data_IF_576208917689
#
_entry.id   IF_576208917689
#
_cell.length_a   1.000
_cell.length_b   1.000
_cell.length_c   1.000
_cell.angle_alpha   90.00
_cell.angle_beta   90.00
_cell.angle_gamma   90.00
#
_symmetry.space_group_name_H-M   'P 1'
#
loop_
_entity.id
_entity.type
_entity.pdbx_description
1 polymer ?
#
# COMPACT_ATOMS: atom_id res chain seq x y z
N UNK A 1 10.35 16.01 3.34
CA UNK A 1 11.81 15.16 3.64
C UNK A 1 12.54 15.38 2.02
N UNK A 2 14.05 15.58 2.36
CA UNK A 2 14.57 16.52 1.21
C UNK A 2 15.09 14.72 -0.05
N UNK A 3 14.44 13.81 0.18
CA UNK A 3 14.80 12.95 -0.79
C UNK A 3 15.53 11.92 -0.74
N UNK A 4 16.10 12.11 0.09
CA UNK A 4 17.56 11.27 0.55
C UNK A 4 17.38 9.83 1.06
N UNK A 5 16.46 9.37 0.81
CA UNK A 5 16.14 7.92 1.37
C UNK A 5 16.77 6.92 0.76
N UNK A 6 16.58 6.94 -0.16
CA UNK A 6 17.31 6.32 -1.16
C UNK A 6 18.76 5.50 -0.87
N UNK A 7 19.70 6.79 -0.53
CA UNK A 7 21.27 7.02 -0.22
C UNK A 7 20.93 6.09 1.41
N UNK A 8 19.72 6.16 2.25
CA UNK A 8 20.01 5.91 3.24
C UNK A 8 19.29 4.26 3.80
N UNK A 9 18.89 3.62 2.74
CA UNK A 9 18.78 2.66 2.35
C UNK A 9 19.32 1.21 2.24
N UNK A 10 19.53 0.23 2.33
CA UNK A 10 19.52 -1.21 2.14
C UNK A 10 19.14 -1.38 0.43
N UNK A 11 19.70 -1.52 -0.50
CA UNK A 11 18.90 -2.14 -2.04
C UNK A 11 19.19 -3.20 -2.61
N UNK A 12 19.84 -4.24 -1.93
CA UNK A 12 20.35 -5.98 -2.27
C UNK A 12 18.62 -6.20 -2.52
N UNK A 13 17.65 -6.37 -1.88
CA UNK A 13 16.77 -7.49 -2.13
C UNK A 13 15.10 -6.24 -2.14
N UNK A 14 15.40 -5.16 -2.38
CA UNK A 14 13.94 -3.90 -2.35
C UNK A 14 14.26 -3.38 -3.48
N UNK A 15 13.12 -2.91 -4.51
CA UNK A 15 12.49 -1.80 -5.39
C UNK A 15 11.82 -0.55 -4.25
N UNK A 16 12.85 0.60 -4.50
CA UNK A 16 11.59 1.69 -4.07
C UNK A 16 10.87 2.23 -5.04
N UNK A 17 9.61 2.72 -4.76
CA UNK A 17 8.90 2.97 -6.05
C UNK A 17 7.91 4.32 -5.25
N UNK A 18 7.86 5.55 -6.06
CA UNK A 18 6.67 7.03 -5.73
C UNK A 18 5.22 6.05 -5.25
N UNK A 19 5.30 6.93 -4.04
CA UNK A 19 3.46 6.32 -4.66
C UNK A 19 2.37 7.49 -5.07
N UNK A 20 1.18 6.77 -6.26
CA UNK A 20 0.81 7.88 -6.93
C UNK A 20 -0.12 8.31 -5.54
N UNK A 21 -0.69 9.84 -5.89
CA UNK A 21 -1.56 10.63 -5.19
C UNK A 21 -2.80 10.29 -6.59
N UNK A 22 -2.77 9.74 -7.26
CA UNK A 22 -4.13 8.90 -8.32
C UNK A 22 -4.68 7.74 -7.74
N UNK A 23 -5.86 7.75 -7.08
CA UNK A 23 -6.28 6.27 -7.24
C UNK A 23 -5.95 5.48 -8.03
N UNK A 24 -5.92 3.94 -7.70
CA UNK A 24 -5.57 2.90 -8.89
C UNK A 24 -7.30 2.60 -9.36
N UNK A 25 -7.10 2.56 -10.59
CA UNK A 25 -8.26 2.22 -11.33
C UNK A 25 -9.23 0.69 -11.15
N UNK A 26 -7.64 -0.36 -11.03
CA UNK A 26 -8.11 -1.10 -11.21
C UNK A 26 -8.45 -2.38 -9.43
N UNK A 27 -9.46 -2.15 -9.01
CA UNK A 27 -9.61 -3.05 -7.95
C UNK A 27 -8.71 -4.40 -7.20
N UNK A 28 -8.10 -4.98 -7.90
CA UNK A 28 -7.12 -6.07 -8.29
C UNK A 28 -7.74 -7.40 -7.35
N UNK A 29 -7.13 -7.73 -6.06
CA UNK A 29 -7.77 -8.16 -5.04
C UNK A 29 -8.70 -7.52 -4.04
N UNK A 30 -8.87 -6.33 -4.34
CA UNK A 30 -10.04 -5.66 -3.07
C UNK A 30 -9.47 -4.38 -2.30
N UNK A 31 -10.38 -2.95 -2.27
CA UNK A 31 -10.09 -1.95 -1.74
C UNK A 31 -9.50 -1.85 -0.41
N UNK A 32 -8.51 -1.28 0.39
CA UNK A 32 -8.34 -1.01 1.87
C UNK A 32 -9.48 -0.93 2.34
N UNK A 33 -9.62 -0.84 3.92
CA UNK A 33 -10.72 -0.65 4.54
C UNK A 33 -10.36 -0.18 5.77
N UNK A 34 -11.04 0.93 6.25
CA UNK A 34 -10.88 1.63 8.21
C UNK A 34 -11.03 0.51 9.17
N UNK A 35 -11.35 -0.37 8.68
CA UNK A 35 -11.88 -1.51 10.06
C UNK A 35 -11.55 -2.97 9.47
N UNK A 36 -10.79 -3.64 10.14
CA UNK A 36 -10.72 -5.10 9.78
C UNK A 36 -11.63 -5.76 9.53
N UNK A 37 -11.50 -6.67 8.72
CA UNK A 37 -12.99 -7.55 8.23
C UNK A 37 -13.03 -8.72 9.21
N UNK A 38 -11.25 -9.33 9.27
CA UNK A 38 -11.82 -11.08 10.51
C UNK A 38 -9.83 -10.94 11.12
N UNK A 39 -9.33 -11.43 11.93
CA UNK A 39 -8.79 -12.04 12.39
C UNK A 39 -7.53 -11.97 11.45
N UNK A 40 -7.52 -12.52 10.08
CA UNK A 40 -6.93 -12.69 9.28
C UNK A 40 -6.76 -12.13 7.88
N UNK A 41 -7.77 -10.92 8.01
CA UNK A 41 -7.58 -9.72 6.93
C UNK A 41 -7.93 -8.52 8.37
N UNK A 42 -6.58 -7.58 7.84
CA UNK A 42 -7.03 -6.47 8.51
C UNK A 42 -7.48 -4.85 8.14
N UNK A 43 -7.88 -5.58 6.79
CA UNK A 43 -8.74 -4.54 6.09
C UNK A 43 -7.39 -3.62 5.28
N UNK A 44 -6.42 -4.34 4.99
CA UNK A 44 -4.92 -3.56 3.75
C UNK A 44 -5.60 -3.68 2.50
N UNK A 45 -6.52 -4.66 2.04
CA UNK A 45 -6.57 -5.46 0.26
C UNK A 45 -5.12 -5.16 -0.18
N UNK A 46 -5.50 -5.54 -1.28
CA UNK A 46 -4.23 -5.17 -2.47
C UNK A 46 -3.23 -4.51 -2.28
N UNK A 47 -2.17 -5.48 -1.66
CA UNK A 47 -0.57 -5.09 -1.53
C UNK A 47 -0.05 -4.61 -2.99
N UNK A 48 -0.48 -4.68 -4.30
CA UNK A 48 0.05 -4.70 -5.66
C UNK A 48 -0.18 -3.11 -5.74
N UNK A 49 -1.42 -2.41 -5.18
CA UNK A 49 -2.19 -1.24 -5.78
C UNK A 49 -2.46 -0.71 -4.16
N UNK A 50 -3.37 0.46 -4.47
CA UNK A 50 -4.33 1.12 -3.62
C UNK A 50 -2.92 1.63 -2.07
N UNK A 51 -1.80 2.04 -2.83
CA UNK A 51 -1.02 2.24 -1.56
C UNK A 51 -1.25 3.89 -1.22
N UNK A 52 -2.01 4.99 -1.75
CA UNK A 52 -2.12 5.84 -1.33
C UNK A 52 -3.37 5.44 -0.32
N UNK A 53 -4.51 4.98 -0.69
CA UNK A 53 -5.77 4.91 0.17
C UNK A 53 -4.86 4.05 1.46
N UNK A 54 -4.28 3.21 1.47
CA UNK A 54 -3.80 2.21 2.85
C UNK A 54 -2.93 2.76 3.28
N UNK A 55 -1.91 3.58 2.65
CA UNK A 55 -1.36 4.91 3.71
C UNK A 55 -2.07 5.59 4.28
N UNK A 56 -3.14 6.66 3.74
CA UNK A 56 -3.82 7.23 4.19
C UNK A 56 -4.83 6.84 5.52
N UNK A 57 -5.25 5.54 5.25
CA UNK A 57 -6.02 5.03 6.33
C UNK A 57 -5.18 4.48 7.61
N UNK A 58 -3.53 3.81 7.40
CA UNK A 58 -3.00 3.62 8.40
C UNK A 58 -2.50 4.67 9.57
N UNK A 59 -1.74 6.09 8.86
CA UNK A 59 -1.82 7.44 9.21
C UNK A 59 -3.25 7.72 9.88
N UNK A 60 -4.19 7.99 9.62
CA UNK A 60 -6.15 7.61 10.02
C UNK A 60 -5.86 7.06 11.52
N UNK A 61 -5.84 5.78 11.20
CA UNK A 61 -5.36 4.31 12.51
C UNK A 61 -4.37 5.24 13.61
N UNK A 62 -3.05 5.69 13.34
CA UNK A 62 -2.48 5.73 13.99
C UNK A 62 -2.57 7.00 14.65
N UNK A 63 -3.13 8.16 14.22
CA UNK A 63 -3.76 9.49 15.19
C UNK A 63 -4.65 8.99 15.52
N UNK A 64 -5.48 8.40 15.66
CA UNK A 64 -6.40 7.88 16.42
C UNK A 64 -6.12 7.01 17.37
N UNK A 65 -5.21 6.37 17.86
CA UNK A 65 -4.49 5.17 18.39
C UNK A 65 -3.76 6.22 19.67
N UNK A 66 -3.06 7.13 19.13
CA UNK A 66 -1.96 7.59 19.56
C UNK A 66 -2.03 9.20 19.74
N UNK A 67 -2.76 9.99 19.62
CA UNK A 67 -2.95 11.39 19.44
C UNK A 67 -1.93 12.32 18.12
N UNK A 68 -1.28 11.45 17.65
CA UNK A 68 -0.42 12.02 16.93
C UNK A 68 -0.37 13.17 16.64
N UNK A 69 0.55 14.13 16.50
CA UNK A 69 -0.08 15.96 16.32
C UNK A 69 0.80 15.95 14.83
N UNK A 70 1.82 14.59 14.71
CA UNK A 70 2.64 14.59 13.09
C UNK A 70 1.56 13.99 12.44
N UNK A 71 1.02 13.01 12.55
CA UNK A 71 0.10 12.33 11.80
C UNK A 71 -1.41 13.15 11.42
N UNK A 72 -1.60 14.39 12.03
CA UNK A 72 -2.08 14.99 12.40
C UNK A 72 -2.00 16.03 11.03
N UNK A 73 -0.77 16.83 10.89
CA UNK A 73 -0.16 17.36 10.66
C UNK A 73 -0.17 16.98 9.25
N UNK A 74 0.59 15.73 8.79
CA UNK A 74 0.22 14.89 7.62
C UNK A 74 -0.80 14.77 6.94
N UNK A 75 -2.03 14.45 7.45
CA UNK A 75 -3.50 14.37 7.67
C UNK A 75 -3.89 15.58 6.62
N UNK A 76 -3.91 17.01 7.22
CA UNK A 76 -4.19 17.84 7.43
C UNK A 76 -3.47 18.64 5.38
N UNK A 77 -2.24 18.02 5.56
CA UNK A 77 -1.79 18.20 3.81
C UNK A 77 -1.58 17.13 3.23
N UNK A 78 -2.10 16.53 2.86
CA UNK A 78 -2.56 14.97 2.01
C UNK A 78 -1.78 14.91 0.76
N UNK A 79 -2.93 15.75 0.47
CA UNK A 79 -2.13 15.85 -1.34
C UNK A 79 -0.66 16.16 -0.85
N UNK A 80 0.03 16.80 -0.44
CA UNK A 80 1.43 17.38 -0.58
C UNK A 80 2.05 16.34 0.41
N UNK A 81 1.65 15.41 1.07
CA UNK A 81 2.53 14.71 2.00
C UNK A 81 2.38 13.30 1.46
N UNK A 82 1.29 12.96 0.50
CA UNK A 82 1.47 11.59 -0.43
C UNK A 82 2.82 11.59 -1.66
N UNK A 83 3.03 12.23 -1.63
CA UNK A 83 4.32 12.18 -2.70
C UNK A 83 5.43 12.12 -2.46
N UNK A 84 5.70 12.54 -1.02
CA UNK A 84 7.04 12.40 -0.43
C UNK A 84 7.13 10.90 0.39
N UNK A 85 5.68 10.00 -0.04
CA UNK A 85 6.39 8.89 1.01
C UNK A 85 7.12 8.07 -0.50
N UNK A 86 7.74 6.84 0.04
CA UNK A 86 8.55 5.54 -0.87
C UNK A 86 7.76 4.89 -0.23
N UNK A 87 7.72 4.07 -1.20
CA UNK A 87 7.05 2.49 -1.24
C UNK A 87 8.18 1.77 -1.53
N UNK A 88 8.37 0.47 -0.20
CA UNK A 88 9.27 0.16 -0.37
C UNK A 88 8.85 -1.35 -0.21
N UNK A 89 9.23 -2.11 -1.47
CA UNK A 89 8.78 -3.52 -1.72
C UNK A 89 9.57 -4.06 -2.03
N UNK A 90 9.22 -5.63 -1.43
CA UNK A 90 10.61 -7.04 -1.76
C UNK A 90 10.23 -7.01 -2.92
N UNK A 91 11.57 -7.85 -3.87
CA UNK A 91 11.36 -8.45 -4.56
C UNK A 91 10.56 -8.91 -4.96
N UNK A 92 10.98 -10.86 -4.01
CA UNK A 92 10.65 -11.50 -4.07
C UNK A 92 9.14 -11.67 -3.28
N UNK A 93 9.15 -10.59 -2.77
CA UNK A 93 7.53 -10.89 -2.14
C UNK A 93 6.64 -9.86 -3.20
N UNK A 94 7.19 -8.97 -4.17
CA UNK A 94 6.28 -8.81 -5.03
C UNK A 94 6.58 -9.93 -6.37
N UNK A 95 6.80 -10.99 -6.50
CA UNK A 95 7.13 -12.06 -7.25
C UNK A 95 5.96 -12.90 -6.90
N UNK A 96 6.27 -13.24 -5.46
CA UNK A 96 4.69 -14.02 -4.69
C UNK A 96 3.87 -13.70 -4.77
N UNK A 97 3.87 -12.21 -4.81
CA UNK A 97 2.08 -11.33 -4.64
C UNK A 97 1.38 -11.52 -6.74
N UNK A 98 2.72 -11.28 -6.99
CA UNK A 98 1.84 -11.90 -8.59
C UNK A 98 1.51 -13.05 -9.20
N UNK A 99 2.38 -14.32 -9.14
CA UNK A 99 2.10 -15.65 -8.88
C UNK A 99 0.56 -15.71 -8.45
N UNK A 100 0.28 -15.42 -7.20
CA UNK A 100 -0.63 -15.76 -6.32
C UNK A 100 -1.72 -15.06 -7.14
N UNK A 101 -2.04 -13.90 -7.87
CA UNK A 101 -2.85 -13.47 -8.37
C UNK A 101 -2.66 -14.08 -10.15
N UNK A 102 -1.57 -14.18 -10.33
CA UNK A 102 -1.82 -15.01 -12.23
C UNK A 102 -2.68 -16.38 -11.78
N UNK A 103 -2.16 -17.37 -10.72
CA UNK A 103 -2.66 -18.53 -10.75
C UNK A 103 -4.42 -18.16 -10.30
N UNK A 104 -4.79 -17.05 -9.62
CA UNK A 104 -6.26 -17.26 -9.29
C UNK A 104 -7.17 -16.37 -10.29
N UNK A 105 -5.99 -16.12 -11.61
CA UNK A 105 -7.12 -15.45 -12.88
C UNK A 105 -6.93 -16.97 -13.56
N UNK A 106 -5.80 -17.51 -13.88
CA UNK A 106 -5.94 -18.77 -14.33
C UNK A 106 -7.14 -19.78 -14.01
N UNK A 107 -7.06 -20.10 -12.60
CA UNK A 107 -8.60 -20.59 -11.93
C UNK A 107 -9.55 -20.03 -12.46
N UNK A 108 -10.10 -18.61 -12.53
CA UNK A 108 -10.75 -17.92 -12.61
C UNK A 108 -11.59 -18.18 -14.00
N UNK A 109 -10.40 -18.14 -14.87
CA UNK A 109 -10.92 -18.82 -16.63
C UNK A 109 -11.44 -20.02 -17.11
N UNK A 110 -10.58 -21.30 -16.19
CA UNK A 110 -10.88 -22.14 -16.16
C UNK A 110 -12.27 -22.29 -15.57
N UNK A 111 -12.77 -22.07 -14.61
CA UNK A 111 -14.18 -22.07 -14.13
C UNK A 111 -15.25 -21.71 -14.66
N UNK A 112 -14.56 -20.71 -15.55
CA UNK A 112 -15.67 -19.74 -16.88
C UNK A 112 -15.89 -20.88 -18.35
N UNK A 113 -15.01 -21.37 -18.64
CA UNK A 113 -15.08 -22.31 -19.33
C UNK A 113 -16.16 -23.78 -19.53
#
# INVERSE_FOLDING_TARGET
PDGEFAQLCNPAQVDLEAVSAKPDEDEGTGLPKQRPVSVNDLGMGDMLRHDAERLKILVERHKLHTGSARASELLADWDNAIGKFVKVMPTDYRRALQALEAERNQAASVAAE
#
